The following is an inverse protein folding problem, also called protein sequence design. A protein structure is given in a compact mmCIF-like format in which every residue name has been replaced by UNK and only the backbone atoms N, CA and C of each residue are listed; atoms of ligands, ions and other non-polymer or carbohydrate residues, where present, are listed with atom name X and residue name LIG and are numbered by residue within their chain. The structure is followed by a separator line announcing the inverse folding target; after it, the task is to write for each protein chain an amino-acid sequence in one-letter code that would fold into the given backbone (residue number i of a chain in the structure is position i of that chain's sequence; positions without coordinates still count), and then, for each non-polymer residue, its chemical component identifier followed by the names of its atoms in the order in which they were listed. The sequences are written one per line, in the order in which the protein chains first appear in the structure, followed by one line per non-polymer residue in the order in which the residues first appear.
data_IF_536644854650
#
_entry.id   IF_536644854650
#
_cell.length_a   1.000
_cell.length_b   1.000
_cell.length_c   1.000
_cell.angle_alpha   90.00
_cell.angle_beta   90.00
_cell.angle_gamma   90.00
#
_symmetry.space_group_name_H-M   'P 1'
#
loop_
_entity.id
_entity.type
_entity.pdbx_description
1 polymer ?
#
# COMPACT_ATOMS: atom_id res chain seq x y z
N UNK A 1 -15.22 29.70 -3.86
CA UNK A 1 -15.03 28.32 -4.04
C UNK A 1 -13.18 28.29 -3.62
N UNK A 2 -12.90 27.76 -2.24
CA UNK A 2 -11.21 27.64 -1.69
C UNK A 2 -10.95 26.68 -2.15
N UNK A 3 -9.99 26.88 -3.27
CA UNK A 3 -9.50 26.09 -3.81
C UNK A 3 -8.55 25.50 -2.09
N UNK A 4 -8.38 23.70 -2.61
CA UNK A 4 -7.88 23.26 -1.42
C UNK A 4 -6.59 22.98 -1.81
N UNK A 5 -5.91 23.47 -0.73
CA UNK A 5 -4.01 23.35 -0.96
C UNK A 5 -3.92 22.45 -1.27
N UNK A 6 -2.67 22.14 -2.98
CA UNK A 6 -2.03 21.11 -3.19
C UNK A 6 -1.58 20.25 -2.09
N UNK A 7 -1.63 19.07 -2.58
CA UNK A 7 -0.68 17.92 -1.42
C UNK A 7 0.74 17.86 -2.37
N UNK A 8 1.47 18.17 -0.67
CA UNK A 8 3.13 17.74 -0.57
C UNK A 8 3.78 16.79 -0.37
N UNK A 9 4.41 16.11 -0.91
CA UNK A 9 5.27 15.08 0.26
C UNK A 9 6.56 15.58 0.31
N UNK A 10 7.06 15.52 1.40
CA UNK A 10 8.49 16.19 1.60
C UNK A 10 9.31 14.77 2.57
N UNK A 11 10.67 14.65 2.94
CA UNK A 11 11.71 13.78 3.57
C UNK A 11 11.38 14.35 5.21
N UNK A 12 11.30 13.52 6.08
CA UNK A 12 11.55 14.15 7.27
C UNK A 12 13.01 14.39 7.84
N UNK A 13 13.74 13.98 6.82
CA UNK A 13 15.47 13.79 7.33
C UNK A 13 16.01 13.40 7.70
N UNK A 14 15.66 12.32 7.69
CA UNK A 14 16.45 11.37 8.25
C UNK A 14 16.44 10.09 6.67
N UNK A 15 17.60 9.04 7.18
CA UNK A 15 17.80 7.64 6.69
C UNK A 15 16.67 6.72 7.13
N UNK A 16 16.09 5.62 6.39
CA UNK A 16 15.47 4.64 6.84
C UNK A 16 16.16 4.16 7.82
N UNK A 17 14.88 3.29 9.57
CA UNK A 17 15.84 3.12 10.73
C UNK A 17 15.52 1.82 10.39
N UNK A 18 16.20 0.68 10.78
CA UNK A 18 15.85 -0.53 10.84
C UNK A 18 14.58 -0.97 12.14
N UNK A 19 13.82 -1.37 11.37
CA UNK A 19 12.32 -1.67 11.79
C UNK A 19 12.73 -3.68 13.09
N UNK A 20 12.93 -3.27 14.13
CA UNK A 20 13.49 -4.10 15.31
C UNK A 20 12.81 -5.34 15.31
N UNK A 21 13.07 -6.87 14.82
CA UNK A 21 11.93 -7.30 15.60
C UNK A 21 11.90 -8.26 16.71
N UNK A 22 13.16 -8.23 17.11
CA UNK A 22 13.60 -8.87 18.69
C UNK A 22 13.43 -10.41 18.06
N UNK A 23 12.76 -10.97 19.23
CA UNK A 23 12.61 -12.65 19.04
C UNK A 23 10.86 -12.70 18.56
N UNK A 24 10.20 -11.91 17.93
CA UNK A 24 9.21 -12.13 17.37
C UNK A 24 9.77 -13.74 16.43
N UNK A 25 10.35 -12.97 15.22
CA UNK A 25 10.58 -13.83 14.08
C UNK A 25 10.27 -13.32 12.91
N UNK A 26 9.15 -12.09 12.84
CA UNK A 26 8.48 -11.77 11.78
C UNK A 26 9.86 -10.88 10.70
N UNK A 27 9.98 -11.40 9.49
CA UNK A 27 10.03 -11.15 8.31
C UNK A 27 9.53 -10.66 7.27
N UNK A 28 9.49 -10.20 6.31
CA UNK A 28 8.79 -9.66 4.84
C UNK A 28 7.67 -8.81 4.75
N UNK A 29 7.92 -7.98 6.06
CA UNK A 29 6.46 -6.88 6.04
C UNK A 29 6.65 -6.36 4.97
N UNK A 30 5.17 -6.99 4.18
CA UNK A 30 4.86 -5.95 2.96
C UNK A 30 3.31 -4.93 3.39
N UNK A 31 2.61 -5.19 3.65
CA UNK A 31 2.02 -4.30 4.60
C UNK A 31 1.40 -3.73 5.63
N UNK A 32 1.51 -2.48 5.66
CA UNK A 32 1.24 -1.38 7.00
C UNK A 32 0.01 -0.83 7.24
N UNK A 33 -0.88 -0.34 8.80
CA UNK A 33 -2.36 0.03 8.24
C UNK A 33 -1.77 0.70 9.97
N UNK A 34 -2.11 2.46 10.38
CA UNK A 34 -2.15 3.07 11.46
C UNK A 34 -3.49 2.43 12.08
N UNK A 35 -3.00 2.67 13.93
CA UNK A 35 -3.99 2.27 14.54
C UNK A 35 -4.35 3.32 15.99
N UNK A 36 -3.41 4.26 15.64
CA UNK A 36 -3.53 5.42 16.35
C UNK A 36 -2.35 5.55 17.38
N UNK A 37 -1.85 6.82 17.58
CA UNK A 37 -1.07 7.22 18.40
C UNK A 37 0.31 6.53 18.11
N UNK A 38 1.24 5.70 18.74
CA UNK A 38 2.49 4.84 18.55
C UNK A 38 2.33 3.08 17.96
N UNK A 39 0.91 2.97 17.14
CA UNK A 39 0.36 1.60 17.43
C UNK A 39 -0.16 1.29 15.50
N UNK A 40 0.44 0.13 15.11
CA UNK A 40 -0.16 0.00 13.82
C UNK A 40 0.14 -1.66 13.92
N UNK A 41 -0.92 -2.39 12.66
CA UNK A 41 -0.63 -3.40 12.68
C UNK A 41 -0.34 -3.96 11.01
N UNK A 42 0.73 -4.95 11.16
CA UNK A 42 1.42 -5.29 9.41
C UNK A 42 1.25 -6.82 9.43
N UNK A 43 1.28 -6.92 8.03
CA UNK A 43 1.29 -8.25 7.61
C UNK A 43 2.27 -8.45 7.04
N UNK A 44 2.87 -10.01 6.43
CA UNK A 44 4.16 -10.05 5.90
C UNK A 44 3.69 -11.29 4.73
N UNK A 45 4.48 -11.67 3.62
CA UNK A 45 4.60 -12.19 2.61
C UNK A 45 5.04 -13.77 3.26
N UNK A 46 5.81 -13.83 4.10
CA UNK A 46 6.41 -15.11 4.35
C UNK A 46 6.21 -15.25 6.10
N UNK A 47 6.59 -16.24 6.78
CA UNK A 47 6.66 -16.72 8.05
C UNK A 47 5.16 -17.64 8.63
N UNK A 48 4.97 -16.98 9.54
CA UNK A 48 3.99 -17.90 10.72
C UNK A 48 2.77 -16.57 10.50
N UNK A 49 1.41 -17.29 10.04
CA UNK A 49 0.34 -16.35 9.68
C UNK A 49 0.07 -15.54 10.88
N UNK A 50 0.51 -14.64 10.78
CA UNK A 50 0.45 -13.30 12.11
C UNK A 50 0.26 -11.70 11.82
N UNK A 51 -0.75 -11.63 12.37
CA UNK A 51 -1.00 -10.12 12.24
C UNK A 51 -0.24 -9.65 13.27
N UNK A 52 0.98 -8.78 12.96
CA UNK A 52 2.31 -8.07 13.74
C UNK A 52 2.09 -6.93 14.20
N UNK A 53 2.12 -6.79 15.04
CA UNK A 53 1.72 -5.47 16.08
C UNK A 53 3.29 -4.32 16.61
N UNK A 54 3.10 -2.99 15.58
CA UNK A 54 4.29 -2.34 15.50
C UNK A 54 4.15 -0.95 16.23
N UNK A 55 5.01 -1.08 16.87
CA UNK A 55 5.13 0.42 17.40
C UNK A 55 6.15 1.24 16.50
N UNK A 56 5.61 2.49 16.28
CA UNK A 56 6.37 3.23 15.57
C UNK A 56 6.53 4.85 16.67
N UNK A 57 7.22 4.89 16.92
CA UNK A 57 7.44 6.51 17.36
C UNK A 57 8.05 7.47 17.07
N UNK A 58 7.09 8.57 16.67
CA UNK A 58 7.39 9.67 15.55
C UNK A 58 8.07 10.71 16.54
N UNK A 59 8.90 11.91 15.61
CA UNK A 59 8.62 13.19 16.48
C UNK A 59 7.38 14.16 16.23
N UNK A 60 6.96 14.82 17.06
CA UNK A 60 5.83 15.49 16.45
C UNK A 60 5.93 16.94 15.70
N UNK A 61 6.91 17.22 15.84
CA UNK A 61 7.54 18.18 14.69
C UNK A 61 8.03 18.11 13.13
N UNK A 62 8.27 17.32 13.54
CA UNK A 62 9.88 16.66 12.10
C UNK A 62 9.42 15.40 11.55
N UNK A 63 8.77 14.65 12.03
CA UNK A 63 7.96 13.44 11.68
C UNK A 63 9.22 12.49 11.55
N UNK A 64 10.55 12.72 12.13
CA UNK A 64 11.10 11.56 11.99
C UNK A 64 11.09 10.33 13.05
N UNK A 65 11.22 9.42 12.61
CA UNK A 65 10.91 8.34 13.21
C UNK A 65 12.33 7.86 14.12
N UNK A 66 11.66 7.85 15.73
CA UNK A 66 12.58 8.03 17.09
C UNK A 66 12.42 6.74 17.00
N UNK A 67 11.86 5.74 17.10
CA UNK A 67 12.15 4.54 17.11
C UNK A 67 10.89 3.56 16.53
N UNK A 68 11.11 2.54 16.28
CA UNK A 68 10.88 1.33 15.59
C UNK A 68 10.54 -0.06 15.87
N UNK A 69 9.55 -1.03 16.26
CA UNK A 69 9.86 -3.00 16.55
C UNK A 69 8.36 -3.26 16.81
N UNK A 70 8.43 -4.12 16.58
CA UNK A 70 7.89 -5.29 17.06
C UNK A 70 7.40 -5.57 18.30
N UNK A 71 6.46 -5.32 18.77
CA UNK A 71 5.33 -5.57 20.05
C UNK A 71 4.84 -6.57 20.16
N UNK A 72 4.65 -7.76 19.71
CA UNK A 72 3.72 -8.50 19.51
C UNK A 72 3.06 -9.22 18.24
N UNK A 73 2.36 -9.95 18.32
CA UNK A 73 1.22 -10.50 17.01
C UNK A 73 0.03 -11.48 17.41
N UNK A 74 -0.90 -11.35 16.44
CA UNK A 74 -2.12 -11.98 16.63
C UNK A 74 -1.50 -13.02 15.93
N UNK A 75 -2.03 -14.15 16.42
CA UNK A 75 -2.15 -15.58 15.79
C UNK A 75 -3.09 -15.46 14.90
N UNK A 76 -2.67 -15.59 13.53
CA UNK A 76 -4.36 -15.87 12.49
C UNK A 76 -3.98 -17.14 11.73
N UNK A 77 -3.93 -18.22 11.94
CA UNK A 77 -4.26 -19.27 11.33
C UNK A 77 -5.21 -19.07 10.09
N UNK A 78 -5.71 -18.63 9.13
CA UNK A 78 -6.56 -18.57 8.23
C UNK A 78 -6.09 -17.44 7.68
N UNK A 79 -4.88 -16.83 8.05
CA UNK A 79 -4.30 -15.74 7.16
C UNK A 79 -3.43 -16.66 5.83
N UNK A 80 -3.61 -16.18 4.77
CA UNK A 80 -2.71 -16.77 3.81
C UNK A 80 -1.28 -16.64 3.44
N UNK A 81 -0.73 -17.33 3.05
CA UNK A 81 0.76 -17.66 3.02
C UNK A 81 1.36 -16.65 2.13
N UNK A 82 0.90 -16.02 1.65
CA UNK A 82 1.43 -14.54 0.85
C UNK A 82 0.68 -13.11 1.18
N UNK A 83 0.66 -12.75 2.18
CA UNK A 83 -0.17 -11.61 2.81
C UNK A 83 0.78 -10.02 2.58
N UNK A 84 0.16 -8.94 1.89
CA UNK A 84 0.79 -7.80 1.08
C UNK A 84 -0.35 -6.76 2.09
N UNK A 85 -1.05 -6.38 1.35
CA UNK A 85 -2.21 -5.49 1.82
C UNK A 85 -2.73 -5.82 3.11
N UNK A 86 -2.67 -4.44 4.11
CA UNK A 86 -3.78 -5.06 5.09
C UNK A 86 -4.31 -3.40 5.28
N UNK A 87 -5.36 -3.29 5.58
CA UNK A 87 -6.37 -2.14 6.11
C UNK A 87 -7.02 -2.50 6.70
N UNK A 88 -6.92 -1.57 7.99
CA UNK A 88 -7.79 -1.22 9.29
C UNK A 88 -9.27 -0.86 9.56
N UNK A 89 -10.36 -1.88 9.65
CA UNK A 89 -11.44 -1.26 9.71
C UNK A 89 -11.88 -0.21 10.63
N UNK A 90 -13.21 0.55 10.35
CA UNK A 90 -13.66 1.71 11.11
C UNK A 90 -13.73 1.52 12.32
N UNK A 91 -14.42 0.42 12.95
CA UNK A 91 -14.68 0.11 14.34
C UNK A 91 -13.41 -0.26 14.82
N UNK A 92 -12.15 -0.30 14.17
CA UNK A 92 -10.67 -0.25 14.91
C UNK A 92 -10.29 -1.92 15.54
N UNK A 93 -11.33 -2.69 15.35
CA UNK A 93 -11.48 -4.15 16.16
C UNK A 93 -10.79 -5.11 14.69
N UNK A 94 -11.08 -4.99 13.61
CA UNK A 94 -10.75 -5.77 12.77
C UNK A 94 -9.97 -4.97 11.63
N UNK A 95 -9.46 -5.97 10.68
CA UNK A 95 -8.52 -5.42 9.55
C UNK A 95 -8.88 -6.37 8.41
N UNK A 96 -8.46 -6.08 7.15
CA UNK A 96 -8.73 -6.62 5.94
C UNK A 96 -7.39 -7.06 5.44
N UNK A 97 -7.05 -8.00 5.31
CA UNK A 97 -6.05 -8.23 4.32
C UNK A 97 -5.91 -9.13 2.82
N UNK A 98 -5.01 -8.55 1.92
CA UNK A 98 -5.07 -8.86 1.31
C UNK A 98 -3.98 -10.44 0.54
N UNK A 99 -4.43 -11.73 0.29
CA UNK A 99 -3.24 -12.43 -0.41
C UNK A 99 -3.41 -12.78 -1.58
N UNK A 100 -2.10 -12.28 -2.05
CA UNK A 100 -1.42 -12.42 -3.62
C UNK A 100 -2.08 -13.88 -4.11
N UNK A 101 -1.33 -14.77 -3.86
CA UNK A 101 -1.56 -16.03 -4.31
C UNK A 101 -2.76 -16.58 -4.67
N UNK A 102 -3.50 -16.40 -3.56
CA UNK A 102 -5.39 -16.95 -3.47
C UNK A 102 -6.37 -15.68 -4.10
N UNK A 103 -5.66 -14.61 -4.31
CA UNK A 103 -6.45 -13.58 -4.85
C UNK A 103 -7.52 -13.47 -3.85
N UNK A 104 -7.36 -13.41 -2.72
CA UNK A 104 -8.86 -13.08 -1.80
C UNK A 104 -8.28 -11.70 -0.86
N UNK A 105 -9.68 -11.22 -0.29
CA UNK A 105 -9.63 -10.61 0.76
C UNK A 105 -10.29 -10.70 1.87
N UNK A 106 -9.55 -10.90 3.09
CA UNK A 106 -10.21 -11.66 3.97
C UNK A 106 -10.37 -10.43 5.46
N UNK A 107 -11.54 -11.18 6.37
CA UNK A 107 -11.52 -10.16 7.22
C UNK A 107 -10.96 -10.50 8.61
N UNK A 108 -10.72 -10.38 9.11
CA UNK A 108 -10.12 -10.77 10.76
C UNK A 108 -10.24 -10.36 12.28
N UNK A 109 -10.86 -10.60 12.87
CA UNK A 109 -10.62 -10.10 13.98
C UNK A 109 -9.67 -9.87 14.83
N UNK A 110 -9.02 -8.64 15.43
CA UNK A 110 -7.92 -8.42 16.25
C UNK A 110 -8.12 -8.55 17.71
N UNK A 111 -9.01 -8.92 17.88
CA UNK A 111 -9.16 -9.89 19.32
C UNK A 111 -8.89 -10.99 19.16
N UNK A 112 -8.93 -11.61 18.09
CA UNK A 112 -8.90 -13.50 18.04
C UNK A 112 -8.24 -13.94 17.36
N UNK A 113 -7.86 -12.97 16.14
CA UNK A 113 -7.32 -13.37 15.32
C UNK A 113 -8.13 -14.68 14.00
N UNK A 114 -8.99 -14.88 13.98
CA UNK A 114 -9.58 -15.60 13.44
C UNK A 114 -10.56 -14.70 12.22
N UNK A 115 -10.13 -15.31 11.06
CA UNK A 115 -11.07 -14.81 9.93
C UNK A 115 -13.07 -14.73 10.46
N UNK A 116 -13.17 -13.51 10.06
CA UNK A 116 -14.86 -12.55 10.27
C UNK A 116 -15.71 -12.83 9.01
N UNK A 117 -14.75 -12.88 7.57
CA UNK A 117 -15.42 -12.39 6.24
C UNK A 117 -14.41 -12.58 5.46
N UNK A 118 -14.99 -12.09 4.12
CA UNK A 118 -14.54 -11.92 3.36
C UNK A 118 -15.04 -10.97 2.18
N UNK A 119 -14.32 -10.66 1.52
CA UNK A 119 -14.87 -9.24 0.26
C UNK A 119 -15.00 -10.12 -0.72
N UNK A 120 -15.49 -9.95 -1.85
CA UNK A 120 -15.77 -10.55 -2.98
C UNK A 120 -15.25 -10.15 -4.33
N UNK A 121 -13.91 -10.53 -4.19
CA UNK A 121 -13.18 -9.94 -5.31
C UNK A 121 -13.22 -10.62 -6.57
N UNK A 122 -13.61 -9.47 -7.70
CA UNK A 122 -14.01 -9.97 -8.92
C UNK A 122 -13.17 -10.60 -10.02
N UNK A 123 -13.62 -11.91 -10.59
CA UNK A 123 -13.06 -13.02 -11.03
C UNK A 123 -12.00 -12.57 -11.84
N UNK A 124 -12.12 -11.44 -12.44
CA UNK A 124 -10.31 -10.94 -13.42
C UNK A 124 -8.80 -10.86 -12.43
N UNK A 125 -8.98 -10.97 -11.27
CA UNK A 125 -7.83 -11.24 -10.09
C UNK A 125 -8.00 -12.61 -9.71
N UNK A 126 -8.24 -13.43 -10.45
CA UNK A 126 -8.17 -15.03 -9.86
C UNK A 126 -6.50 -15.13 -10.44
N UNK A 127 -6.26 -16.78 -10.01
CA UNK A 127 -5.00 -16.73 -9.66
C UNK A 127 -4.49 -16.91 -11.13
N UNK A 128 -5.08 -17.70 -11.59
CA UNK A 128 -4.82 -18.08 -13.14
C UNK A 128 -4.69 -16.82 -14.29
N UNK A 129 -5.06 -15.43 -13.82
CA UNK A 129 -5.02 -14.40 -14.57
C UNK A 129 -3.84 -13.78 -13.78
N UNK A 130 -3.51 -14.11 -12.62
CA UNK A 130 -2.18 -13.14 -12.05
C UNK A 130 -1.10 -13.40 -12.68
N UNK A 131 -0.14 -12.76 -13.13
CA UNK A 131 1.37 -13.46 -13.79
C UNK A 131 2.29 -13.09 -12.36
N UNK A 132 3.48 -14.16 -12.48
CA UNK A 132 4.19 -14.48 -11.45
C UNK A 132 4.41 -14.08 -10.27
N UNK A 133 3.29 -14.26 -9.23
CA UNK A 133 3.24 -13.58 -7.88
C UNK A 133 2.96 -12.10 -8.21
N UNK A 134 2.31 -11.56 -8.80
CA UNK A 134 2.26 -9.86 -8.98
C UNK A 134 0.79 -10.14 -8.69
N UNK A 135 -0.14 -10.15 -7.95
CA UNK A 135 -1.32 -10.30 -7.62
C UNK A 135 -2.02 -9.01 -7.03
N UNK A 136 -3.14 -9.51 -6.14
CA UNK A 136 -3.65 -7.71 -5.01
C UNK A 136 -2.17 -7.38 -4.14
N UNK A 137 -1.77 -6.91 -4.36
CA UNK A 137 -0.68 -6.23 -3.34
C UNK A 137 -0.66 -5.63 -2.37
N UNK A 138 -1.76 -4.50 -2.96
CA UNK A 138 -2.39 -3.20 -1.86
C UNK A 138 -3.42 -3.28 -1.15
N UNK A 139 -3.90 -3.17 0.09
CA UNK A 139 -4.68 -2.79 0.72
C UNK A 139 -5.05 -1.59 1.22
N UNK A 140 -5.97 -0.75 0.89
CA UNK A 140 -5.98 0.62 2.12
C UNK A 140 -7.57 0.86 2.45
N UNK A 141 -8.17 1.59 3.41
CA UNK A 141 -9.53 1.52 3.78
C UNK A 141 -10.14 3.42 4.10
N UNK A 142 -10.49 4.04 3.60
CA UNK A 142 -10.78 5.38 3.85
C UNK A 142 -11.76 5.80 3.18
N UNK A 143 -12.66 6.88 4.10
CA UNK A 143 -13.75 7.39 3.81
C UNK A 143 -15.26 6.79 3.61
N UNK A 144 -15.00 5.01 3.99
CA UNK A 144 -15.93 4.28 3.95
C UNK A 144 -15.54 3.29 2.78
N UNK A 145 -14.55 2.97 1.62
CA UNK A 145 -14.19 2.64 0.38
C UNK A 145 -13.19 1.94 0.80
N UNK A 146 -13.00 0.64 0.88
CA UNK A 146 -11.74 -0.37 0.02
C UNK A 146 -10.99 -0.10 -0.94
N UNK A 147 -10.05 -0.13 -1.12
CA UNK A 147 -9.24 0.01 -2.10
C UNK A 147 -8.21 -0.85 -2.27
N UNK A 148 -7.89 -1.82 -3.48
CA UNK A 148 -6.85 -2.54 -3.25
C UNK A 148 -6.27 -2.49 -4.96
N UNK A 149 -5.16 -2.80 -5.81
CA UNK A 149 -4.75 -3.41 -6.40
C UNK A 149 -3.58 -4.42 -7.26
N UNK A 150 -3.78 -4.85 -8.39
CA UNK A 150 -2.82 -5.51 -8.31
C UNK A 150 -1.36 -4.98 -8.88
N UNK A 151 -0.33 -5.69 -8.65
CA UNK A 151 1.25 -4.97 -8.49
C UNK A 151 1.48 -4.71 -10.06
N UNK A 152 1.10 -5.89 -11.12
CA UNK A 152 2.15 -5.69 -12.32
C UNK A 152 0.71 -6.21 -13.30
N UNK A 153 1.01 -5.93 -14.94
CA UNK A 153 -0.21 -6.28 -15.66
C UNK A 153 -0.94 -8.03 -15.19
N UNK A 154 -2.15 -8.17 -15.37
CA UNK A 154 -3.19 -9.53 -15.09
C UNK A 154 -2.26 -9.90 -16.84
N UNK A 155 -2.31 -11.03 -16.76
CA UNK A 155 -2.16 -11.97 -18.25
C UNK A 155 -2.82 -11.06 -19.14
N UNK A 156 -4.72 -10.68 -18.92
CA UNK A 156 -5.09 -10.71 -20.18
C UNK A 156 -5.03 -8.80 -19.93
N UNK A 157 -4.17 -8.36 -19.44
CA UNK A 157 -3.92 -6.87 -19.37
C UNK A 157 -2.77 -6.25 -20.38
N UNK A 158 -2.00 -7.71 -20.59
CA UNK A 158 -0.56 -7.24 -21.34
C UNK A 158 0.68 -7.58 -20.56
N UNK A 159 1.55 -6.79 -21.16
CA UNK A 159 3.05 -6.96 -20.41
C UNK A 159 3.24 -6.55 -19.22
N UNK A 160 4.09 -6.70 -18.67
CA UNK A 160 4.57 -6.37 -17.51
C UNK A 160 5.82 -4.91 -17.67
N UNK A 161 5.58 -4.18 -16.75
CA UNK A 161 6.86 -3.06 -17.01
C UNK A 161 8.55 -3.31 -17.23
N UNK A 162 8.56 -2.27 -18.50
CA UNK A 162 10.11 -2.44 -18.92
C UNK A 162 10.64 -1.19 -18.42
N UNK A 163 11.45 -0.73 -19.63
CA UNK A 163 12.61 0.66 -19.45
C UNK A 163 11.82 1.10 -20.14
N UNK A 164 10.91 0.79 -21.44
CA UNK A 164 10.23 1.41 -22.84
C UNK A 164 9.35 1.67 -21.86
N UNK A 165 8.13 0.83 -21.19
CA UNK A 165 7.19 1.18 -21.32
C UNK A 165 6.50 0.54 -19.68
N UNK A 166 5.67 1.41 -18.78
CA UNK A 166 4.76 0.60 -17.84
C UNK A 166 3.62 -0.39 -17.67
N UNK A 167 3.25 -0.93 -16.84
CA UNK A 167 2.11 -2.06 -17.15
C UNK A 167 0.78 -1.29 -16.88
N UNK A 168 -0.30 -1.95 -17.53
CA UNK A 168 -1.53 -1.46 -17.12
C UNK A 168 -2.14 -2.41 -15.80
N UNK A 169 -2.55 -1.55 -14.93
CA UNK A 169 -2.96 -2.42 -13.48
C UNK A 169 -3.79 -1.97 -13.57
N UNK A 170 -5.37 -2.81 -12.44
CA UNK A 170 -6.14 -2.55 -12.15
C UNK A 170 -6.79 -2.08 -10.78
N UNK A 171 -7.04 -0.99 -10.21
CA UNK A 171 -7.53 -0.13 -9.18
C UNK A 171 -8.83 -0.66 -8.95
N UNK A 172 -9.24 -1.80 -7.64
CA UNK A 172 -10.75 -1.86 -7.69
C UNK A 172 -11.35 -1.02 -6.22
N UNK A 173 -12.37 -0.64 -6.48
CA UNK A 173 -12.97 -0.26 -5.32
C UNK A 173 -13.84 -0.52 -5.07
N UNK A 174 -14.41 -1.30 -3.35
CA UNK A 174 -15.09 -1.83 -2.75
C UNK A 174 -15.57 -0.34 -1.98
N UNK A 175 -17.09 -0.85 -2.03
CA UNK A 175 -18.08 0.43 -1.15
C UNK A 175 -19.45 -0.31 -0.39
N UNK A 176 -20.25 0.54 -0.06
CA UNK A 176 -21.29 -0.30 1.01
C UNK A 176 -21.19 -1.02 1.89
N UNK A 177 -21.74 -1.49 2.70
CA UNK A 177 -22.02 -2.12 3.81
C UNK A 177 -21.42 -3.69 3.93
N UNK A 178 -21.30 -3.76 2.56
CA UNK A 178 -20.78 -5.53 2.18
C UNK A 178 -19.96 -5.07 1.45
N UNK A 179 -19.05 -4.49 1.60
CA UNK A 179 -17.90 -3.77 0.88
C UNK A 179 -18.23 -4.15 -0.98
N UNK A 180 -19.02 -4.54 -1.29
CA UNK A 180 -19.61 -5.11 -3.15
C UNK A 180 -18.28 -4.59 -4.11
N UNK A 181 -18.31 -4.88 -4.81
CA UNK A 181 -17.32 -4.39 -5.77
C UNK A 181 -17.96 -3.56 -6.20
N UNK A 182 -17.51 -2.22 -6.84
CA UNK A 182 -17.71 -0.90 -7.54
C UNK A 182 -17.17 -0.69 -8.89
N UNK A 183 -16.67 0.26 -8.97
CA UNK A 183 -15.73 0.57 -10.50
C UNK A 183 -14.51 -0.14 -10.22
N UNK A 184 -14.02 -0.38 -10.82
CA UNK A 184 -12.38 -0.41 -11.46
C UNK A 184 -11.99 0.72 -12.29
N UNK A 185 -10.68 1.03 -11.54
CA UNK A 185 -9.37 1.87 -12.85
C UNK A 185 -8.77 1.45 -13.86
N UNK A 186 -8.14 1.69 -14.64
CA UNK A 186 -7.01 1.50 -15.28
C UNK A 186 -6.21 2.29 -14.50
N UNK A 187 -5.04 1.71 -14.29
CA UNK A 187 -3.25 2.81 -14.04
C UNK A 187 -2.34 2.18 -13.91
N UNK A 188 -1.30 3.13 -15.25
CA UNK A 188 -0.30 2.62 -15.75
C UNK A 188 0.93 3.05 -15.22
N UNK A 189 1.31 2.03 -14.30
CA UNK A 189 3.16 2.42 -13.74
C UNK A 189 4.09 3.30 -14.85
N UNK A 190 4.94 4.01 -14.11
CA UNK A 190 5.80 4.05 -14.90
C UNK A 190 6.54 3.23 -15.43
N UNK A 191 7.59 3.46 -16.96
CA UNK A 191 8.23 3.10 -17.07
C UNK A 191 9.52 2.58 -15.90
N UNK A 192 10.20 1.19 -16.00
CA UNK A 192 11.29 0.98 -15.37
C UNK A 192 12.81 2.16 -15.76
N UNK A 193 12.98 2.84 -14.33
CA UNK A 193 14.50 3.70 -14.52
C UNK A 193 15.74 2.77 -14.45
N UNK A 194 16.93 3.07 -15.60
CA UNK A 194 17.89 2.18 -15.48
C UNK A 194 18.50 2.97 -14.31
N UNK A 195 18.39 2.57 -13.01
CA UNK A 195 19.35 2.91 -12.00
C UNK A 195 21.03 2.64 -12.05
N UNK A 196 21.36 1.75 -12.87
CA UNK A 196 22.63 1.25 -13.19
C UNK A 196 22.57 0.94 -14.77
N UNK A 197 23.74 1.24 -15.19
CA UNK A 197 24.60 0.68 -16.75
C UNK A 197 24.54 -0.82 -16.70
N UNK A 198 24.37 -1.42 -15.26
CA UNK A 198 24.63 -2.59 -15.28
C UNK A 198 23.82 -3.14 -14.61
N UNK A 199 22.09 -3.37 -15.70
CA UNK A 199 21.40 -3.62 -15.21
C UNK A 199 21.38 -5.72 -15.24
N UNK A 200 20.82 -6.18 -14.13
CA UNK A 200 20.67 -7.93 -13.99
C UNK A 200 19.09 -7.81 -13.77
N UNK A 201 18.37 -7.40 -13.06
CA UNK A 201 16.90 -7.46 -12.65
C UNK A 201 16.46 -6.13 -12.67
N UNK A 202 15.15 -6.33 -13.39
CA UNK A 202 14.28 -4.87 -13.60
C UNK A 202 13.22 -5.40 -13.45
N UNK A 203 12.42 -4.68 -12.30
CA UNK A 203 11.39 -4.98 -11.61
C UNK A 203 10.57 -4.32 -11.35
N UNK A 204 9.28 -3.49 -11.49
CA UNK A 204 8.40 -2.63 -11.38
C UNK A 204 6.90 -3.16 -10.65
N UNK A 205 6.40 -2.24 -9.70
CA UNK A 205 4.88 -2.22 -9.54
C UNK A 205 4.40 -1.30 -8.59
N UNK A 206 2.78 -1.43 -8.48
CA UNK A 206 1.75 -0.91 -7.55
C UNK A 206 1.55 -1.29 -6.61
N UNK A 207 2.84 -1.29 -5.54
CA UNK A 207 3.16 -2.26 -4.31
C UNK A 207 1.93 -1.67 -3.15
N UNK A 208 1.66 -0.46 -3.12
CA UNK A 208 0.59 0.05 -2.46
C UNK A 208 -0.66 1.31 -2.82
N UNK A 209 -1.30 1.35 -1.74
CA UNK A 209 -2.62 2.16 -1.84
C UNK A 209 -2.52 2.66 -0.32
N UNK A 210 -2.71 4.20 -0.37
CA UNK A 210 -2.95 4.56 0.74
C UNK A 210 -4.54 6.00 0.33
N UNK A 211 -5.43 5.55 1.16
CA UNK A 211 -7.31 6.35 1.30
C UNK A 211 -7.02 6.98 2.13
N UNK A 212 -6.65 8.42 1.62
CA UNK A 212 -6.77 9.84 2.78
C UNK A 212 -8.08 9.91 3.68
N UNK A 213 -8.10 10.37 4.40
CA UNK A 213 -9.14 11.24 5.47
C UNK A 213 -10.04 11.61 4.24
N UNK A 214 -9.57 12.80 3.22
CA UNK A 214 -9.76 13.29 2.36
C UNK A 214 -10.46 12.84 1.08
N UNK A 215 -11.06 11.43 1.04
CA UNK A 215 -11.08 10.42 -0.18
C UNK A 215 -10.36 10.56 -1.25
N UNK A 216 -8.57 11.16 -1.24
CA UNK A 216 -7.77 11.00 -2.06
C UNK A 216 -7.36 9.95 -1.65
N UNK A 217 -6.62 9.14 -2.50
CA UNK A 217 -6.38 7.97 -2.90
C UNK A 217 -4.33 8.48 -3.35
N UNK A 218 -3.59 8.09 -2.61
CA UNK A 218 -2.07 7.88 -3.24
C UNK A 218 -1.72 6.60 -3.60
N UNK A 219 -0.94 6.62 -4.40
CA UNK A 219 -0.05 5.23 -4.93
C UNK A 219 1.23 5.08 -4.53
N UNK A 220 2.18 4.02 -4.46
CA UNK A 220 3.19 3.61 -4.33
C UNK A 220 3.49 3.25 -5.67
N UNK A 221 4.36 3.78 -6.10
CA UNK A 221 5.46 2.47 -6.93
C UNK A 221 6.44 1.82 -6.33
N UNK A 222 7.44 1.31 -6.86
CA UNK A 222 8.46 0.33 -6.51
C UNK A 222 9.00 0.07 -7.67
N UNK A 223 10.42 -0.16 -7.95
CA UNK A 223 11.11 -0.50 -9.23
C UNK A 223 12.70 -0.67 -8.06
N UNK A 224 13.01 -1.83 -8.59
CA UNK A 224 14.38 -2.25 -8.89
C UNK A 224 14.80 -2.26 -10.54
N UNK A 225 16.20 -1.75 -10.78
CA UNK A 225 17.27 -1.79 -11.46
C UNK A 225 18.19 -1.53 -11.43
N UNK A 226 19.06 -2.59 -11.11
CA UNK A 226 20.35 -2.76 -10.88
C UNK A 226 21.14 -4.09 -10.77
N UNK A 227 22.76 -4.03 -10.75
CA UNK A 227 22.92 -4.97 -10.49
C UNK A 227 23.43 -5.67 -9.24
N UNK A 228 23.29 -4.67 -7.79
CA UNK A 228 23.01 -4.82 -6.50
C UNK A 228 21.57 -3.80 -6.57
N UNK A 229 20.83 -4.68 -5.14
CA UNK A 229 19.18 -4.32 -4.97
C UNK A 229 19.55 -2.83 -4.84
N UNK A 230 18.77 -2.20 -5.99
CA UNK A 230 18.90 -0.32 -5.85
C UNK A 230 17.33 -0.24 -6.63
N UNK A 231 16.85 0.37 -5.46
CA UNK A 231 14.90 -0.20 -5.34
C UNK A 231 14.90 1.93 -4.95
N UNK A 232 13.95 2.00 -5.92
CA UNK A 232 12.98 3.29 -6.16
C UNK A 232 12.17 3.37 -5.90
N UNK A 233 11.86 4.28 -4.90
CA UNK A 233 9.99 4.40 -4.57
C UNK A 233 9.24 5.62 -5.27
N UNK A 234 8.37 5.84 -5.69
CA UNK A 234 7.48 6.99 -5.83
C UNK A 234 6.10 6.86 -5.36
N UNK A 235 5.51 7.88 -4.88
CA UNK A 235 4.83 8.30 -4.51
C UNK A 235 3.43 9.58 -5.17
N UNK A 236 2.60 8.74 -5.89
CA UNK A 236 1.33 9.37 -6.43
C UNK A 236 0.48 9.90 -6.04
N UNK A 237 0.01 10.91 -6.45
CA UNK A 237 -1.76 11.39 -5.97
C UNK A 237 -2.25 10.76 -6.86
N UNK A 238 -3.36 10.00 -6.83
CA UNK A 238 -4.01 9.54 -8.09
C UNK A 238 -5.59 10.27 -8.59
N UNK A 239 -5.80 10.87 -9.83
CA UNK A 239 -6.97 11.17 -10.25
C UNK A 239 -7.80 10.38 -10.86
N UNK A 240 -9.20 10.33 -10.11
CA UNK A 240 -10.13 9.29 -10.92
C UNK A 240 -11.16 10.34 -11.47
N UNK A 241 -10.65 11.12 -11.32
CA UNK A 241 -11.53 12.41 -12.44
C UNK A 241 -11.51 12.43 -14.08
N UNK A 242 -12.87 11.68 -14.42
CA UNK A 242 -13.27 11.15 -16.18
C UNK A 242 -12.74 10.27 -15.90
N UNK A 243 -11.89 9.12 -15.43
CA UNK A 243 -11.04 8.21 -15.58
C UNK A 243 -12.47 6.85 -15.81
N UNK A 244 -12.23 5.93 -17.03
CA UNK A 244 -13.22 5.03 -17.10
C UNK A 244 -13.76 3.38 -16.07
N UNK A 245 -14.55 3.79 -16.11
CA UNK A 245 -14.79 2.27 -14.95
C UNK A 245 -14.62 1.13 -16.07
N UNK A 246 -13.69 0.00 -16.08
CA UNK A 246 -12.68 -1.11 -16.92
C UNK A 246 -13.59 -2.40 -16.20
N UNK A 247 -14.32 -2.42 -15.39
CA UNK A 247 -14.94 -3.43 -14.69
C UNK A 247 -15.48 -4.59 -15.56
N UNK A 248 -15.86 -4.09 -16.74
CA UNK A 248 -16.19 -5.22 -17.89
C UNK A 248 -15.48 -5.34 -19.02
N UNK A 249 -14.28 -4.74 -19.22
CA UNK A 249 -13.34 -4.69 -20.31
C UNK A 249 -12.67 -6.16 -19.45
N UNK A 250 -12.70 -7.17 -20.46
CA UNK A 250 -11.51 -8.54 -20.26
C UNK A 250 -10.22 -8.19 -20.44
N UNK A 251 -9.80 -7.14 -21.16
CA UNK A 251 -8.35 -6.66 -21.49
C UNK A 251 -8.21 -5.37 -21.55
N UNK A 252 -7.01 -4.75 -20.60
CA UNK A 252 -6.51 -3.48 -21.05
C UNK A 252 -5.02 -3.64 -21.75
N UNK A 253 -5.10 -4.41 -22.48
CA UNK A 253 -4.10 -4.75 -23.12
C UNK A 253 -3.74 -3.58 -24.66
N UNK A 254 -4.79 -3.67 -25.32
CA UNK A 254 -4.88 -2.38 -26.13
C UNK A 254 -4.35 -0.68 -25.99
N UNK A 255 -4.76 -0.47 -24.75
CA UNK A 255 -4.40 0.87 -24.30
C UNK A 255 -5.13 1.63 -24.31
N UNK A 256 -6.25 1.07 -25.43
CA UNK A 256 -7.47 1.91 -26.23
C UNK A 256 -9.14 1.46 -25.43
N UNK A 257 -9.91 2.29 -25.71
CA UNK A 257 -11.64 2.08 -25.38
C UNK A 257 -11.93 2.34 -23.86
N UNK A 258 -10.83 2.69 -23.25
CA UNK A 258 -11.29 3.50 -21.82
C UNK A 258 -10.34 5.20 -21.36
N UNK A 259 -10.42 5.90 -20.74
CA UNK A 259 -9.80 6.78 -20.17
C UNK A 259 -9.15 6.06 -18.86
N UNK A 260 -8.10 5.98 -18.57
CA UNK A 260 -7.22 5.76 -17.44
C UNK A 260 -7.42 7.23 -16.40
N UNK A 261 -6.57 6.36 -14.37
CA UNK A 261 -7.04 7.66 -14.37
C UNK A 261 -5.71 8.76 -14.33
N UNK A 262 -6.10 9.85 -13.96
CA UNK A 262 -4.26 10.82 -13.72
C UNK A 262 -3.49 9.79 -12.75
N UNK A 263 -2.23 10.51 -12.80
CA UNK A 263 -1.38 10.54 -11.95
C UNK A 263 -0.72 11.96 -11.79
N UNK A 264 -0.20 12.44 -10.42
CA UNK A 264 0.64 13.80 -10.15
C UNK A 264 2.03 13.22 -8.93
N UNK A 265 2.60 13.06 -9.77
CA UNK A 265 4.15 12.64 -9.11
C UNK A 265 4.09 13.60 -7.76
N UNK A 266 4.20 13.27 -6.22
CA UNK A 266 4.15 13.73 -4.76
C UNK A 266 5.74 13.74 -4.42
N UNK A 267 5.90 12.61 -4.61
CA UNK A 267 7.99 12.68 -4.26
C UNK A 267 8.30 11.29 -5.05
N UNK A 268 9.28 11.11 -5.26
CA UNK A 268 10.63 10.25 -5.53
C UNK A 268 11.59 10.01 -4.98
N UNK A 269 12.17 8.90 -4.49
CA UNK A 269 13.50 8.70 -3.84
C UNK A 269 13.68 7.23 -4.29
N UNK A 270 15.50 7.40 -4.53
CA UNK A 270 16.21 6.21 -4.40
C UNK A 270 16.47 6.02 -3.46
N UNK A 271 16.21 4.71 -2.84
CA UNK A 271 16.19 4.39 -1.63
C UNK A 271 17.18 2.89 -1.03
N UNK A 272 17.96 2.80 -1.92
CA UNK A 272 19.49 1.87 -1.98
C UNK A 272 18.72 0.03 -1.91
N UNK A 273 18.85 -0.06 -0.87
CA UNK A 273 18.59 -1.78 -0.27
C UNK A 273 16.80 -1.94 0.26
N UNK A 274 16.55 -0.45 0.24
CA UNK A 274 15.26 -0.78 1.28
C UNK A 274 14.23 -1.10 0.50
N UNK A 275 13.37 -1.99 0.05
CA UNK A 275 12.54 -2.63 -1.18
C UNK A 275 10.82 -1.65 -0.18
N UNK A 276 10.76 -0.54 -0.41
CA UNK A 276 9.38 -0.55 0.47
C UNK A 276 8.07 -0.67 -0.46
N UNK A 277 7.32 -1.52 -0.04
CA UNK A 277 5.88 -1.79 -0.18
C UNK A 277 4.81 -1.55 0.66
N UNK A 278 5.15 -1.22 1.99
CA UNK A 278 3.64 -0.52 2.78
C UNK A 278 3.83 0.87 2.63
N UNK A 279 3.14 1.36 2.72
CA UNK A 279 2.65 3.04 2.98
C UNK A 279 1.46 2.75 3.91
N UNK A 280 1.99 4.10 4.98
CA UNK A 280 -0.17 4.34 6.07
C UNK A 280 1.04 5.83 6.38
N UNK A 281 -0.44 6.32 6.39
CA UNK A 281 -0.82 7.64 7.43
C UNK A 281 -0.67 7.42 8.87
N UNK A 282 0.09 8.34 9.16
CA UNK A 282 0.54 8.42 10.60
C UNK A 282 -0.31 9.70 11.19
N UNK A 283 0.56 9.44 12.36
CA UNK A 283 0.10 10.74 13.14
C UNK A 283 -0.49 11.97 12.64
N UNK A 284 -1.09 13.42 12.84
CA UNK A 284 -1.09 14.85 12.52
C UNK A 284 0.23 15.21 13.76
N UNK A 285 0.77 15.78 12.86
CA UNK A 285 2.27 16.81 12.88
C UNK A 285 1.89 18.11 14.17
N UNK A 286 2.90 18.78 14.61
CA UNK A 286 2.17 19.79 15.47
C UNK A 286 2.03 20.97 14.42
N UNK A 287 2.29 21.07 13.02
CA UNK A 287 2.35 22.12 12.04
C UNK A 287 1.06 21.83 11.51
N UNK A 288 -0.12 21.00 12.14
CA UNK A 288 -1.14 20.47 11.23
C UNK A 288 -0.54 19.30 9.81
N UNK A 289 0.67 19.28 9.48
CA UNK A 289 0.78 18.12 8.33
C UNK A 289 0.71 16.86 8.69
N UNK A 290 0.70 15.47 8.05
CA UNK A 290 0.70 14.16 8.43
C UNK A 290 1.82 13.52 8.43
N UNK A 291 2.69 12.55 8.95
CA UNK A 291 3.24 11.59 9.00
C UNK A 291 2.93 10.71 7.88
N UNK A 292 3.74 10.46 6.86
CA UNK A 292 3.65 8.64 6.11
C UNK A 292 4.96 8.16 6.69
N UNK A 293 4.25 6.70 7.01
CA UNK A 293 5.10 5.76 7.21
C UNK A 293 4.67 4.46 6.14
N UNK A 294 6.45 4.75 5.59
CA UNK A 294 6.32 3.42 5.07
C UNK A 294 7.40 2.35 5.55
N UNK A 295 6.82 1.37 5.18
CA UNK A 295 8.30 -0.19 5.93
C UNK A 295 8.45 -1.03 4.59
N UNK A 296 9.88 -1.44 4.28
CA UNK A 296 10.02 -2.21 3.41
C UNK A 296 10.08 -3.82 3.66
N UNK A 297 10.36 -4.49 3.23
CA UNK A 297 10.55 -6.19 3.19
C UNK A 297 11.90 -6.67 3.80
N UNK A 298 12.25 -7.24 3.54
CA UNK A 298 14.05 -7.97 4.18
C UNK A 298 14.71 -8.75 2.91
N UNK A 299 13.65 -9.29 2.26
CA UNK A 299 14.32 -10.38 0.92
C UNK A 299 14.37 -11.68 1.66
N UNK A 300 13.95 -11.74 3.09
CA UNK A 300 14.99 -13.09 3.50
C UNK A 300 16.07 -13.29 3.62
N UNK A 301 16.75 -11.90 4.31
CA UNK A 301 18.21 -11.63 4.13
C UNK A 301 18.83 -11.59 2.93
N UNK A 302 17.98 -11.51 1.92
CA UNK A 302 18.59 -12.01 0.14
C UNK A 302 19.55 -10.05 0.02
N UNK A 303 20.69 -10.63 0.10
CA UNK A 303 21.25 -9.32 -0.74
C UNK A 303 21.12 -7.99 -0.12
N UNK A 304 21.62 -8.16 1.43
CA UNK A 304 21.83 -6.93 2.28
C UNK A 304 20.23 -5.96 2.47
N UNK A 305 19.27 -6.63 2.17
CA UNK A 305 17.81 -5.96 2.43
C UNK A 305 17.66 -5.94 3.47
N UNK A 306 16.74 -4.76 3.85
CA UNK A 306 16.82 -4.77 5.39
C UNK A 306 15.14 -4.49 5.85
N UNK A 307 14.51 -5.14 6.54
CA UNK A 307 13.44 -4.42 7.10
C UNK A 307 13.07 -2.91 7.60
N UNK A 308 13.25 -2.04 6.98
CA UNK A 308 13.78 -0.76 7.19
C UNK A 308 12.09 -0.08 7.30
N UNK A 309 11.64 1.20 8.59
CA UNK A 309 11.10 2.20 8.68
C UNK A 309 11.49 3.28 8.25
N UNK A 310 10.40 4.26 7.19
CA UNK A 310 11.19 5.47 7.01
C UNK A 310 9.23 6.49 6.66
N UNK A 311 9.71 7.10 7.12
CA UNK A 311 8.74 8.29 7.19
C UNK A 311 9.03 9.63 5.86
N UNK A 312 7.91 9.96 5.92
CA UNK A 312 7.78 11.35 5.00
C UNK A 312 6.52 12.33 5.63
N UNK A 313 6.45 13.46 5.05
CA UNK A 313 5.80 14.57 5.55
C UNK A 313 4.66 14.77 4.43
N UNK A 314 3.58 14.52 4.64
CA UNK A 314 2.25 15.01 3.69
C UNK A 314 1.96 16.42 4.44
N UNK A 315 1.49 17.54 3.57
CA UNK A 315 1.07 18.92 3.68
C UNK A 315 0.16 18.93 2.79
N UNK A 316 -1.01 19.60 3.10
CA UNK A 316 -2.29 20.37 2.26
C UNK A 316 -3.23 19.31 3.12
N UNK A 317 -3.27 18.25 3.06
CA UNK A 317 -4.38 17.25 3.70
C UNK A 317 -5.32 18.33 4.65
N UNK A 318 -6.03 18.48 4.23
CA UNK A 318 -7.33 18.70 4.57
C UNK A 318 -8.31 17.75 5.52
N UNK A 319 -7.94 17.74 6.85
CA UNK A 319 -9.09 16.70 7.47
C UNK A 319 -10.89 16.67 7.70
N UNK A 320 -11.67 15.85 7.09
CA UNK A 320 -12.81 15.84 7.26
C UNK A 320 -13.05 16.35 8.39
N UNK A 321 -14.70 17.66 8.17
CA UNK A 321 -14.86 17.89 9.35
C UNK A 321 -15.43 17.27 10.68
N UNK A 322 -14.84 17.07 11.67
CA UNK A 322 -15.24 16.16 12.55
C UNK A 322 -16.97 15.79 11.97
N UNK A 323 -17.61 14.57 11.96
CA UNK A 323 -18.72 14.08 12.58
C UNK A 323 -19.17 14.85 13.35
N UNK A 324 -20.94 15.50 12.97
CA UNK A 324 -21.65 16.02 14.30
C UNK A 324 -21.76 15.38 15.27
N UNK A 325 -21.60 15.36 16.37
CA UNK A 325 -21.71 15.16 17.89
C UNK A 325 -23.22 14.55 17.87
N UNK A 326 -23.53 12.91 18.27
CA UNK A 326 -25.02 12.89 18.22
C UNK A 326 -25.35 13.59 19.68
N UNK A 327 -26.17 14.96 19.40
CA UNK A 327 -27.00 14.86 20.28
C UNK A 327 -27.59 13.74 20.99
N UNK A 328 -27.22 13.97 22.39
CA UNK A 328 -28.04 13.42 23.48
C UNK A 328 -29.19 13.76 24.23
N UNK A 329 -30.02 13.29 23.41
CA UNK A 329 -32.03 13.76 23.67
C UNK A 329 -31.97 12.71 25.46
#
# INVERSE_FOLDING_TARGET
MTTQPALTITRAGQSPLVLRSGSTGATELSGITYAGGTNYYAVGDDGAPTIWQVYTSLDSRSGRVRSTLLTGGISAPELGTDSEGIALGPSGNRVWVSDEVASTINEFSLETGRKTGSVAVPNIYRPANVQNNMGLESLTYGGGTLWTANEEALRSDGALSTTAAGSWVRIQEFDGPDLAARQQYAYRTDPISRLSPFVTVERSGLVDLLALPNGQVLALERELGGYLPRYRSRIYLVDFTGASDVAELSSLASGSGFTAVGKTLLWQGDTGFSNFEGITLGPPLSDGSYALLLVSVDGIGAMAQRQDSFSLILRGLTAPAPAPTPIQV
#
